data_IF_140831332153
#
_entry.id   IF_140831332153
#
_cell.length_a   1.000
_cell.length_b   1.000
_cell.length_c   1.000
_cell.angle_alpha   90.00
_cell.angle_beta   90.00
_cell.angle_gamma   90.00
#
_symmetry.space_group_name_H-M   'P 1'
#
loop_
_entity.id
_entity.type
_entity.pdbx_description
1 polymer ?
#
# COMPACT_ATOMS: atom_id res chain seq x y z
N UNK A 1 -23.74 15.47 5.57
CA UNK A 1 -22.70 15.14 5.16
C UNK A 1 -22.34 14.00 6.39
N UNK A 2 -21.77 12.92 5.77
CA UNK A 2 -21.66 11.93 6.86
C UNK A 2 -20.22 12.23 7.30
N UNK A 3 -20.13 12.23 8.74
CA UNK A 3 -18.70 13.11 9.07
C UNK A 3 -17.92 11.94 9.12
N UNK A 4 -17.02 11.85 8.88
CA UNK A 4 -15.90 10.40 9.12
C UNK A 4 -15.72 10.32 10.36
N UNK A 5 -15.66 9.09 11.05
CA UNK A 5 -15.81 8.56 12.24
C UNK A 5 -14.07 7.62 12.11
N UNK A 6 -14.32 6.41 12.99
CA UNK A 6 -13.23 6.19 13.19
C UNK A 6 -13.43 4.69 12.74
N UNK A 7 -14.42 4.38 11.52
CA UNK A 7 -14.66 3.42 10.94
C UNK A 7 -14.66 4.21 9.49
N UNK A 8 -15.03 5.26 9.46
CA UNK A 8 -15.10 5.22 7.98
C UNK A 8 -14.07 7.06 7.30
N UNK A 9 -13.20 7.61 8.52
CA UNK A 9 -11.94 8.07 8.18
C UNK A 9 -11.42 7.52 6.91
N UNK A 10 -11.78 8.46 5.50
CA UNK A 10 -10.93 7.60 4.31
C UNK A 10 -9.47 7.61 4.28
N UNK A 11 -8.69 8.43 5.22
CA UNK A 11 -7.27 8.36 5.46
C UNK A 11 -6.89 7.03 5.91
N UNK A 12 -7.82 6.29 6.56
CA UNK A 12 -7.54 4.94 6.83
C UNK A 12 -8.34 3.92 5.62
N UNK A 13 -8.99 4.36 4.96
CA UNK A 13 -9.28 3.52 3.91
C UNK A 13 -8.52 2.79 3.13
N UNK A 14 -8.65 1.62 2.66
CA UNK A 14 -8.11 0.63 2.08
C UNK A 14 -7.30 1.38 0.66
N UNK A 15 -8.28 1.86 -0.16
CA UNK A 15 -7.90 2.98 -1.42
C UNK A 15 -6.55 3.47 -1.22
N UNK A 16 -7.29 4.46 -0.08
CA UNK A 16 -6.45 5.20 0.38
C UNK A 16 -4.77 5.05 0.61
N UNK A 17 -4.82 3.84 1.74
CA UNK A 17 -3.54 3.51 1.67
C UNK A 17 -2.84 2.59 0.67
N UNK A 18 -3.41 1.81 0.38
CA UNK A 18 -3.40 1.66 -1.34
C UNK A 18 -2.69 2.43 -2.64
N UNK A 19 -3.46 3.72 -2.24
CA UNK A 19 -2.63 4.90 -3.32
C UNK A 19 -1.49 5.29 -2.65
N UNK A 20 -1.33 5.72 -1.27
CA UNK A 20 0.14 6.00 -0.81
C UNK A 20 1.12 4.68 -0.96
N UNK A 21 0.72 3.65 -1.07
CA UNK A 21 1.80 2.33 -1.25
C UNK A 21 1.95 2.48 -2.58
N UNK A 22 0.93 2.42 -3.30
CA UNK A 22 1.83 2.97 -4.79
C UNK A 22 2.82 3.92 -5.28
N UNK A 23 2.49 4.92 -3.94
CA UNK A 23 3.79 6.08 -4.40
C UNK A 23 4.85 6.09 -3.76
N UNK A 24 4.92 5.26 -2.89
CA UNK A 24 6.35 5.12 -2.67
C UNK A 24 7.07 4.09 -3.27
N UNK A 25 6.37 2.86 -3.88
CA UNK A 25 7.16 2.14 -5.18
C UNK A 25 7.42 2.96 -6.22
N UNK A 26 6.87 3.96 -6.46
CA UNK A 26 7.21 4.56 -7.46
C UNK A 26 9.02 5.16 -7.86
N UNK A 27 9.11 5.05 -6.52
CA UNK A 27 10.31 6.31 -6.07
C UNK A 27 11.56 4.76 -5.62
N UNK A 28 11.13 3.86 -5.95
CA UNK A 28 11.84 2.85 -4.87
C UNK A 28 11.70 1.66 -6.07
N UNK A 29 12.90 0.60 -5.97
CA UNK A 29 12.50 -0.30 -6.90
C UNK A 29 11.65 -2.08 -5.90
N UNK A 30 11.87 -1.57 -5.17
CA UNK A 30 11.06 -2.36 -3.92
C UNK A 30 11.24 -1.81 -2.36
N UNK A 31 10.59 -2.57 -1.64
CA UNK A 31 10.51 -2.11 -0.61
C UNK A 31 10.05 -2.98 0.31
N UNK A 32 10.56 -3.55 1.79
CA UNK A 32 11.17 -4.54 2.47
C UNK A 32 9.27 -4.05 3.05
N UNK A 33 8.85 -5.50 3.55
CA UNK A 33 7.37 -5.06 4.05
C UNK A 33 7.11 -4.33 5.92
N UNK A 34 8.36 -4.40 6.42
CA UNK A 34 8.03 -3.81 7.56
C UNK A 34 8.68 -2.32 6.90
N UNK A 35 9.35 -2.30 6.77
CA UNK A 35 9.76 -0.70 6.25
C UNK A 35 8.79 -0.03 5.62
N UNK A 36 8.43 -0.48 4.71
CA UNK A 36 6.38 -0.15 3.83
C UNK A 36 5.92 0.57 5.12
N UNK A 37 5.57 -0.77 6.41
CA UNK A 37 4.37 -0.35 7.50
C UNK A 37 4.98 1.08 8.34
N UNK A 38 6.49 0.59 8.32
CA UNK A 38 7.14 2.18 9.05
C UNK A 38 6.42 3.31 8.45
N UNK A 39 6.54 3.75 7.35
CA UNK A 39 6.43 4.33 6.45
C UNK A 39 5.56 4.85 6.73
N UNK A 40 4.23 3.91 5.75
CA UNK A 40 2.90 4.11 6.26
C UNK A 40 2.42 4.69 7.46
N UNK A 41 3.24 4.13 8.80
CA UNK A 41 3.00 4.52 10.30
C UNK A 41 3.34 5.89 10.66
N UNK A 42 4.51 6.39 10.12
CA UNK A 42 5.09 8.03 9.91
C UNK A 42 4.31 8.68 9.07
N UNK A 43 4.18 8.74 7.76
CA UNK A 43 2.71 9.15 7.06
C UNK A 43 1.39 9.43 7.39
N UNK A 44 1.08 8.67 7.67
CA UNK A 44 -0.50 8.21 8.23
C UNK A 44 -1.05 8.08 9.13
N UNK A 45 -0.46 7.72 10.33
CA UNK A 45 -0.59 7.52 11.52
C UNK A 45 -0.70 6.13 12.05
N UNK A 46 -0.84 5.36 13.30
CA UNK A 46 -0.33 4.21 13.81
C UNK A 46 -1.99 3.34 13.34
N UNK A 47 -3.12 3.78 13.14
CA UNK A 47 -4.13 3.38 12.83
C UNK A 47 -4.41 2.93 11.32
N UNK A 48 -3.18 3.17 10.60
CA UNK A 48 -2.56 3.13 8.83
C UNK A 48 -2.79 0.90 9.19
N UNK A 49 -2.14 0.61 10.03
CA UNK A 49 -1.36 -1.08 10.50
C UNK A 49 -3.20 -1.80 10.51
N UNK A 50 -4.22 -1.38 10.29
CA UNK A 50 -5.34 -2.09 10.44
C UNK A 50 -5.63 -2.30 9.09
N UNK A 51 -5.37 -1.60 7.78
CA UNK A 51 -5.52 -1.67 6.73
C UNK A 51 -4.27 -2.21 5.59
N UNK A 52 -3.14 -2.39 6.20
CA UNK A 52 -2.16 -2.16 4.90
C UNK A 52 -1.96 -3.90 4.47
N UNK A 53 -2.65 -4.88 5.07
CA UNK A 53 -2.38 -6.11 4.50
C UNK A 53 -3.69 -6.25 3.39
N UNK A 54 -4.88 -5.49 3.84
CA UNK A 54 -6.12 -5.39 3.17
C UNK A 54 -5.66 -4.47 1.70
N UNK A 55 -4.95 -3.29 1.67
CA UNK A 55 -4.53 -2.91 0.87
C UNK A 55 -3.59 -3.24 -0.02
N UNK A 56 -2.68 -4.09 0.53
CA UNK A 56 -1.89 -5.03 -0.37
C UNK A 56 -2.52 -5.95 -1.27
N UNK A 57 -3.66 -6.88 -0.42
CA UNK A 57 -4.25 -7.84 -1.22
C UNK A 57 -4.89 -7.51 -2.28
N UNK A 58 -5.70 -5.87 -1.70
CA UNK A 58 -6.25 -5.13 -2.92
C UNK A 58 -5.05 -4.98 -4.54
N UNK A 59 -4.48 -4.17 -4.15
CA UNK A 59 -3.43 -4.08 -4.95
C UNK A 59 -2.65 -5.64 -6.02
N UNK A 60 -2.59 -6.37 -5.19
CA UNK A 60 -1.97 -8.14 -5.60
C UNK A 60 -3.15 -8.05 -6.54
N UNK A 61 -4.30 -8.23 -6.19
CA UNK A 61 -5.42 -8.43 -6.75
C UNK A 61 -6.17 -7.93 -7.65
N UNK A 62 -5.41 -6.80 -8.24
CA UNK A 62 -5.84 -6.23 -9.51
C UNK A 62 -4.43 -5.95 -10.24
N UNK A 63 -3.07 -6.55 -9.45
CA UNK A 63 -1.96 -6.82 -10.51
C UNK A 63 -1.31 -5.54 -11.01
N UNK A 64 -1.37 -4.72 -9.46
CA UNK A 64 -0.48 -3.70 -9.56
C UNK A 64 0.60 -3.53 -8.47
N UNK A 65 0.45 -5.08 -7.80
CA UNK A 65 2.22 -5.06 -7.20
C UNK A 65 2.53 -6.62 -7.28
N UNK A 66 3.47 -7.49 -7.15
CA UNK A 66 4.27 -8.31 -6.53
C UNK A 66 4.52 -8.31 -5.24
N UNK A 67 4.79 -9.58 -4.77
CA UNK A 67 5.48 -9.64 -3.39
C UNK A 67 7.16 -11.26 -3.84
N UNK A 68 8.14 -10.31 -3.29
CA UNK A 68 9.18 -11.29 -3.45
C UNK A 68 9.49 -11.90 -2.33
N UNK A 69 9.34 -13.07 -2.42
CA UNK A 69 9.39 -13.70 -0.84
C UNK A 69 10.79 -13.72 -0.47
N UNK A 70 11.55 -13.81 -1.52
CA UNK A 70 13.05 -13.92 -1.29
C UNK A 70 13.71 -13.16 -0.02
N UNK A 71 13.20 -11.77 -0.26
CA UNK A 71 13.66 -10.28 0.58
C UNK A 71 12.27 -9.75 1.51
N UNK A 72 11.14 -10.57 1.00
CA UNK A 72 10.30 -10.05 2.17
C UNK A 72 10.00 -8.55 1.74
N UNK A 73 9.57 -8.48 0.47
CA UNK A 73 9.76 -7.04 -0.15
C UNK A 73 8.56 -6.89 -1.76
N UNK A 74 7.82 -5.61 -1.48
CA UNK A 74 7.17 -5.38 -2.71
C UNK A 74 7.46 -4.54 -3.73
N UNK A 75 7.09 -4.85 -4.92
CA UNK A 75 7.62 -4.09 -6.09
C UNK A 75 5.89 -4.05 -7.16
N UNK A 76 6.34 -3.28 -7.88
CA UNK A 76 5.11 -2.41 -9.24
C UNK A 76 5.49 -3.71 -9.96
N UNK A 77 4.24 -4.01 -10.17
CA UNK A 77 4.42 -4.98 -11.73
C UNK A 77 4.59 -3.88 -12.98
N UNK A 78 5.68 -3.63 -13.64
CA UNK A 78 5.66 -2.75 -14.67
C UNK A 78 4.87 -3.07 -15.82
N UNK A 79 3.85 -2.44 -15.90
CA UNK A 79 3.28 -2.34 -16.91
C UNK A 79 3.82 -2.26 -18.53
N UNK A 80 5.09 -2.92 -18.63
CA UNK A 80 5.77 -3.78 -20.38
C UNK A 80 4.49 -4.11 -21.10
N UNK A 81 3.77 -3.61 -21.09
CA UNK A 81 2.74 -3.88 -22.78
C UNK A 81 3.35 -2.52 -23.65
N UNK A 82 4.78 -2.82 -24.16
CA UNK A 82 4.87 -2.46 -25.44
C UNK A 82 3.60 -2.83 -26.32
N UNK A 83 2.75 -2.24 -26.26
CA UNK A 83 1.82 -2.43 -27.95
C UNK A 83 2.98 -1.56 -29.09
#
# INVERSE_FOLDING_TARGET
MLTPTKHTNIKYSVIYIAGKILGFLKEETSIKYEDLKEMLVSEIGVNAKNNINYSLTFLFSVGKIEYLNNMDAITLINDNNED
#
